data_IF_979186859097
#
_entry.id   IF_979186859097
#
_cell.length_a   1.000
_cell.length_b   1.000
_cell.length_c   1.000
_cell.angle_alpha   90.00
_cell.angle_beta   90.00
_cell.angle_gamma   90.00
#
_symmetry.space_group_name_H-M   'P 1'
#
loop_
_entity.id
_entity.type
_entity.pdbx_description
1 polymer ?
#
# COMPACT_ATOMS: atom_id res chain seq x y z
N UNK A 1 36.76 9.11 -30.57
CA UNK A 1 35.61 8.50 -29.98
C UNK A 1 35.94 6.88 -30.41
N UNK A 2 36.76 6.16 -28.87
CA UNK A 2 37.23 4.80 -29.18
C UNK A 2 35.99 4.26 -28.84
N UNK A 3 35.81 3.10 -29.53
CA UNK A 3 34.70 2.04 -30.02
C UNK A 3 35.83 0.68 -29.66
N UNK A 4 35.73 -0.06 -28.51
CA UNK A 4 35.86 -1.13 -28.18
C UNK A 4 34.87 -2.05 -28.93
N UNK A 5 35.18 -2.95 -29.23
CA UNK A 5 34.07 -4.22 -30.43
C UNK A 5 34.63 -5.82 -30.00
N UNK A 6 34.86 -5.86 -28.99
CA UNK A 6 35.07 -7.71 -28.45
C UNK A 6 33.91 -8.14 -28.24
N UNK A 7 33.42 -9.62 -28.51
CA UNK A 7 32.54 -10.27 -28.17
C UNK A 7 32.59 -10.54 -26.25
N UNK A 8 33.83 -10.51 -25.77
CA UNK A 8 34.06 -10.34 -24.39
C UNK A 8 34.78 -9.55 -23.81
N UNK A 9 35.08 -8.44 -23.13
CA UNK A 9 36.12 -8.02 -22.37
C UNK A 9 36.37 -8.73 -21.19
N UNK A 10 37.72 -9.35 -21.03
CA UNK A 10 38.00 -9.79 -19.70
C UNK A 10 39.16 -9.10 -18.88
N UNK A 11 39.37 -9.44 -17.87
CA UNK A 11 40.33 -8.65 -16.80
C UNK A 11 40.47 -6.86 -16.33
N UNK A 12 38.77 -6.41 -17.13
CA UNK A 12 38.47 -5.18 -16.05
C UNK A 12 37.93 -4.90 -14.51
N UNK A 13 38.67 -4.36 -13.93
CA UNK A 13 38.76 -4.39 -12.25
C UNK A 13 38.11 -2.65 -12.49
N UNK A 14 37.95 -2.39 -13.26
CA UNK A 14 37.11 -0.87 -12.69
C UNK A 14 36.34 -0.09 -14.07
N UNK A 15 35.43 0.06 -14.02
CA UNK A 15 34.73 1.14 -14.84
C UNK A 15 34.39 2.37 -14.43
N UNK A 16 35.31 3.23 -14.20
CA UNK A 16 34.68 5.06 -13.79
C UNK A 16 34.29 6.05 -14.47
N UNK A 17 33.45 6.10 -14.52
CA UNK A 17 32.17 7.85 -15.51
C UNK A 17 33.28 8.93 -14.73
N UNK A 18 33.53 9.32 -15.41
CA UNK A 18 33.77 11.08 -15.30
C UNK A 18 32.91 12.07 -14.89
N UNK A 19 31.70 11.45 -14.18
CA UNK A 19 30.51 12.26 -13.56
C UNK A 19 29.19 12.37 -14.75
N UNK A 20 29.08 11.76 -15.61
CA UNK A 20 27.36 11.90 -16.65
C UNK A 20 27.25 10.06 -15.93
N UNK A 21 27.88 9.66 -15.28
CA UNK A 21 27.65 8.16 -15.31
C UNK A 21 27.70 7.45 -16.02
N UNK A 22 27.61 5.65 -15.39
CA UNK A 22 27.83 4.61 -17.07
C UNK A 22 26.86 4.23 -17.27
N UNK A 23 26.36 3.96 -18.52
CA UNK A 23 24.88 3.72 -19.32
C UNK A 23 25.33 2.26 -19.63
N UNK A 24 24.54 1.29 -19.44
CA UNK A 24 24.90 0.13 -20.03
C UNK A 24 23.04 -0.57 -20.93
N UNK A 25 23.36 -0.10 -22.02
CA UNK A 25 22.83 -0.46 -23.43
C UNK A 25 22.88 -1.26 -24.15
N UNK A 26 21.54 -2.14 -24.49
CA UNK A 26 21.98 -2.80 -25.55
C UNK A 26 21.53 -2.31 -27.07
N UNK A 27 22.24 -2.01 -27.60
CA UNK A 27 21.75 -1.52 -29.22
C UNK A 27 21.02 -1.79 -30.63
N UNK A 28 20.16 -2.64 -29.88
CA UNK A 28 19.03 -3.06 -30.42
C UNK A 28 17.92 -2.94 -30.16
N UNK A 29 17.98 -1.65 -28.89
CA UNK A 29 16.89 -1.28 -27.70
C UNK A 29 15.79 -2.82 -27.29
N UNK A 30 16.87 -3.62 -26.77
CA UNK A 30 16.07 -5.00 -26.12
C UNK A 30 17.34 -4.34 -24.80
N UNK A 31 15.95 -4.73 -23.43
CA UNK A 31 16.34 -4.59 -22.12
C UNK A 31 18.16 -5.63 -22.42
N UNK A 32 19.07 -4.85 -21.69
CA UNK A 32 20.24 -5.18 -21.39
C UNK A 32 20.41 -5.81 -20.08
N UNK A 33 20.48 -7.22 -19.54
CA UNK A 33 20.49 -6.92 -18.36
C UNK A 33 21.94 -7.61 -17.84
N UNK A 34 22.21 -6.85 -16.84
CA UNK A 34 23.28 -6.06 -15.62
C UNK A 34 23.48 -7.17 -14.70
N UNK A 35 24.21 -8.27 -14.51
CA UNK A 35 24.42 -9.19 -13.63
C UNK A 35 25.80 -8.66 -12.76
N UNK A 36 25.18 -8.77 -11.23
CA UNK A 36 26.13 -8.39 -10.57
C UNK A 36 26.26 -9.27 -9.17
N UNK A 37 26.84 -9.51 -8.49
CA UNK A 37 27.11 -10.21 -7.51
C UNK A 37 26.36 -9.25 -5.97
N UNK A 38 26.88 -8.10 -6.10
CA UNK A 38 26.31 -7.11 -5.07
C UNK A 38 26.17 -5.84 -5.96
N UNK A 39 25.12 -4.86 -5.47
CA UNK A 39 24.39 -4.03 -5.66
C UNK A 39 24.36 -2.57 -4.68
N UNK A 40 25.21 -1.71 -4.40
CA UNK A 40 25.15 -1.23 -3.59
C UNK A 40 25.25 0.54 -4.06
N UNK A 41 24.09 1.10 -3.86
CA UNK A 41 23.63 2.65 -3.73
C UNK A 41 24.12 3.09 -2.92
N UNK A 42 25.05 4.02 -3.36
CA UNK A 42 25.90 5.31 -2.72
C UNK A 42 25.17 6.74 -3.26
N UNK A 43 24.36 7.31 -2.23
CA UNK A 43 23.51 8.39 -2.61
C UNK A 43 22.38 8.39 -1.91
N UNK A 44 21.39 9.80 -2.14
CA UNK A 44 20.28 10.01 -1.07
C UNK A 44 19.14 10.10 -2.06
N UNK A 45 19.38 9.69 -3.25
CA UNK A 45 18.17 9.66 -4.30
C UNK A 45 17.73 8.24 -4.48
N UNK A 46 18.36 7.08 -3.84
CA UNK A 46 17.91 5.90 -3.99
C UNK A 46 18.20 5.14 -5.13
N UNK A 47 17.57 3.78 -5.60
CA UNK A 47 17.57 3.00 -6.60
C UNK A 47 16.47 3.30 -7.41
N UNK A 48 16.03 3.48 -8.81
CA UNK A 48 14.75 3.74 -8.92
C UNK A 48 14.07 2.17 -9.76
N UNK A 49 13.00 1.81 -8.77
CA UNK A 49 12.57 0.55 -9.57
C UNK A 49 11.92 0.58 -10.52
N UNK A 50 11.47 -0.38 -11.42
CA UNK A 50 10.96 -0.43 -12.60
C UNK A 50 9.69 -0.36 -12.33
N UNK A 51 9.04 0.67 -13.16
CA UNK A 51 7.34 1.48 -12.70
C UNK A 51 6.42 -0.05 -14.14
N UNK A 52 5.34 -0.12 -13.65
CA UNK A 52 4.12 -0.78 -14.37
C UNK A 52 3.07 -0.34 -13.46
N UNK A 53 1.97 -1.32 -14.74
CA UNK A 53 0.66 -1.42 -13.96
C UNK A 53 0.39 -2.79 -13.46
N UNK A 54 -0.57 -3.30 -12.96
CA UNK A 54 -1.22 -4.52 -12.31
C UNK A 54 -0.80 -5.90 -13.36
N UNK A 55 -1.29 -5.42 -14.71
CA UNK A 55 -2.08 -5.95 -15.89
C UNK A 55 -0.02 -6.31 -16.45
N UNK A 56 0.91 -5.54 -16.55
CA UNK A 56 2.29 -5.49 -16.48
C UNK A 56 2.94 -6.43 -15.94
N UNK A 57 2.67 -7.00 -14.71
CA UNK A 57 3.25 -7.83 -13.99
C UNK A 57 3.32 -9.36 -15.23
N UNK A 58 5.29 -9.52 -14.72
CA UNK A 58 5.57 -10.87 -15.45
C UNK A 58 5.95 -11.72 -13.97
N UNK A 59 5.35 -13.01 -14.14
CA UNK A 59 5.77 -13.72 -12.47
C UNK A 59 7.17 -14.66 -12.88
N UNK A 60 8.73 -13.15 -12.72
CA UNK A 60 9.93 -14.45 -12.45
C UNK A 60 9.93 -13.88 -11.28
N UNK A 61 10.80 -15.19 -10.35
CA UNK A 61 10.71 -15.57 -8.82
C UNK A 61 11.87 -14.03 -8.65
N UNK A 62 11.70 -13.51 -7.40
CA UNK A 62 12.55 -12.30 -6.84
C UNK A 62 12.61 -11.21 -7.60
N UNK A 63 11.48 -10.82 -8.55
CA UNK A 63 11.03 -9.62 -9.26
C UNK A 63 10.74 -8.78 -8.44
N UNK A 64 11.30 -7.52 -8.16
CA UNK A 64 10.55 -6.24 -7.46
C UNK A 64 10.84 -5.36 -8.11
N UNK A 65 9.73 -4.29 -8.03
CA UNK A 65 9.07 -3.15 -9.10
C UNK A 65 8.20 -2.36 -8.30
N UNK A 66 7.83 -0.81 -8.81
CA UNK A 66 6.80 -0.32 -8.71
C UNK A 66 5.47 -0.48 -9.53
N UNK A 67 3.86 -0.91 -8.71
CA UNK A 67 3.08 -1.21 -9.15
C UNK A 67 2.44 0.40 -9.28
N UNK A 68 1.89 0.98 -10.45
CA UNK A 68 1.75 1.99 -10.56
C UNK A 68 0.18 2.13 -10.31
N UNK A 69 -0.63 1.02 -10.48
CA UNK A 69 -1.84 0.57 -10.43
C UNK A 69 -2.27 0.70 -8.86
N UNK A 70 -1.74 0.50 -7.77
CA UNK A 70 -2.04 0.22 -6.60
C UNK A 70 -0.86 1.04 -5.59
N UNK A 71 -0.23 1.93 -5.93
CA UNK A 71 0.68 2.72 -5.55
C UNK A 71 1.80 2.35 -4.28
N UNK A 72 2.19 1.30 -4.44
CA UNK A 72 3.06 0.60 -3.75
C UNK A 72 4.44 0.12 -4.52
N UNK A 73 5.16 -0.81 -4.12
CA UNK A 73 6.25 -1.43 -4.30
C UNK A 73 6.27 -2.66 -4.17
N UNK A 74 6.39 -3.84 -4.86
CA UNK A 74 5.52 -5.06 -4.47
C UNK A 74 6.77 -6.34 -5.35
N UNK A 75 6.97 -7.46 -4.76
CA UNK A 75 8.05 -8.34 -5.01
C UNK A 75 6.99 -9.58 -5.40
N UNK A 76 7.54 -10.83 -6.33
CA UNK A 76 6.79 -11.92 -6.52
C UNK A 76 7.92 -12.86 -6.02
N UNK A 77 7.68 -13.59 -5.02
CA UNK A 77 7.92 -14.42 -4.17
C UNK A 77 7.82 -15.94 -5.18
N UNK A 78 7.50 -16.27 -5.82
CA UNK A 78 7.56 -17.58 -6.86
C UNK A 78 5.86 -17.80 -6.88
N UNK A 79 4.77 -17.58 -5.92
CA UNK A 79 3.67 -18.12 -5.79
C UNK A 79 2.44 -16.70 -6.37
N UNK A 80 3.51 -15.47 -5.77
CA UNK A 80 2.30 -14.55 -6.05
C UNK A 80 2.61 -13.24 -5.91
N UNK A 81 2.34 -12.00 -5.99
CA UNK A 81 3.16 -10.84 -6.29
C UNK A 81 2.85 -10.22 -4.42
N UNK A 82 3.66 -9.76 -3.74
CA UNK A 82 3.53 -9.07 -2.30
C UNK A 82 4.08 -8.25 -2.46
N UNK A 83 2.72 -7.07 -1.29
CA UNK A 83 3.37 -5.63 -1.54
C UNK A 83 4.11 -5.58 -0.58
N UNK A 84 5.29 -4.43 -0.97
CA UNK A 84 5.74 -3.76 0.13
C UNK A 84 5.20 -2.22 0.42
N UNK A 85 4.22 -2.70 1.44
CA UNK A 85 3.20 -1.64 1.52
C UNK A 85 3.26 -1.18 3.72
N UNK A 86 2.78 -0.72 4.02
CA UNK A 86 3.05 0.31 5.62
C UNK A 86 1.19 -0.01 5.52
N UNK A 87 0.74 -0.16 6.78
CA UNK A 87 -0.51 -0.62 7.36
C UNK A 87 -1.33 0.90 7.21
N UNK A 88 -2.67 0.80 7.29
CA UNK A 88 -3.48 1.91 7.43
C UNK A 88 -2.80 2.36 9.14
N UNK A 89 -3.30 3.43 9.45
CA UNK A 89 -3.29 3.61 10.80
C UNK A 89 -4.80 4.52 10.98
N UNK A 90 -5.47 4.22 12.31
CA UNK A 90 -6.89 5.02 12.42
C UNK A 90 -6.04 6.02 13.79
N UNK A 91 -6.17 7.02 13.59
CA UNK A 91 -6.07 8.18 14.75
C UNK A 91 -7.32 8.81 15.73
N UNK A 92 -8.22 8.87 15.10
CA UNK A 92 -9.39 9.13 15.61
C UNK A 92 -10.41 9.33 14.43
N UNK A 93 -12.12 9.21 15.21
CA UNK A 93 -13.05 9.24 14.60
C UNK A 93 -14.17 10.31 15.17
N UNK A 94 -15.57 10.65 13.78
CA UNK A 94 -16.38 12.02 14.72
C UNK A 94 -17.39 11.66 13.43
N UNK A 95 -18.69 11.54 14.51
CA UNK A 95 -18.70 11.60 16.22
C UNK A 95 -18.16 10.32 16.36
N UNK A 96 -18.11 10.72 18.18
CA UNK A 96 -17.57 9.24 18.87
C UNK A 96 -18.45 8.98 19.74
N UNK A 97 -19.96 9.10 19.24
CA UNK A 97 -21.60 8.92 19.78
C UNK A 97 -22.19 9.01 18.71
N UNK A 98 -23.10 8.04 18.75
CA UNK A 98 -24.39 8.09 17.96
C UNK A 98 -25.48 7.97 18.63
N UNK A 99 -26.75 7.98 18.52
CA UNK A 99 -28.21 7.76 18.94
C UNK A 99 -28.68 6.70 18.08
N UNK A 100 -29.39 5.49 18.52
CA UNK A 100 -29.64 4.47 18.04
C UNK A 100 -30.65 4.58 16.71
N UNK A 101 -31.28 5.57 17.06
CA UNK A 101 -32.75 5.85 16.57
C UNK A 101 -31.92 6.75 15.50
N UNK A 102 -31.07 7.19 15.29
CA UNK A 102 -30.46 8.19 14.11
C UNK A 102 -29.73 7.87 13.19
N UNK A 103 -29.64 6.22 13.28
CA UNK A 103 -28.93 5.35 12.64
C UNK A 103 -29.19 4.99 11.47
N UNK A 104 -29.10 4.46 10.25
CA UNK A 104 -27.64 4.45 9.69
C UNK A 104 -27.04 5.96 9.42
N UNK A 105 -25.58 6.26 9.76
CA UNK A 105 -25.05 7.48 9.86
C UNK A 105 -23.50 7.60 9.40
N UNK A 106 -22.89 8.92 9.17
CA UNK A 106 -21.60 8.96 8.77
C UNK A 106 -20.71 8.89 10.14
N UNK A 107 -19.64 8.77 9.52
CA UNK A 107 -18.48 8.53 10.74
C UNK A 107 -17.69 9.02 9.98
N UNK A 108 -16.49 9.94 10.31
CA UNK A 108 -15.11 10.42 9.72
C UNK A 108 -14.43 10.00 10.66
N UNK A 109 -13.33 9.29 9.57
CA UNK A 109 -12.62 8.48 10.28
C UNK A 109 -10.79 9.10 9.87
N UNK A 110 -9.92 9.58 10.62
CA UNK A 110 -9.10 10.24 10.50
C UNK A 110 -7.77 9.28 10.63
N UNK A 111 -6.93 9.57 10.12
CA UNK A 111 -5.82 8.19 9.89
C UNK A 111 -4.26 8.73 9.08
N UNK A 112 -4.06 7.42 8.52
CA UNK A 112 -3.13 7.56 7.52
C UNK A 112 -2.98 6.34 6.20
N UNK A 113 -1.78 6.03 5.74
CA UNK A 113 -1.85 5.35 4.42
C UNK A 113 -3.11 4.99 4.02
N UNK A 114 -4.06 5.56 4.49
CA UNK A 114 -5.47 5.18 3.20
C UNK A 114 -5.43 4.87 1.54
N UNK A 115 -5.04 3.74 1.22
CA UNK A 115 -5.56 3.36 -0.01
C UNK A 115 -6.09 3.98 -1.07
N UNK A 116 -6.05 3.51 -2.50
CA UNK A 116 -7.07 4.40 -3.31
C UNK A 116 -8.34 3.15 -2.95
N UNK A 117 -8.05 1.88 -2.43
CA UNK A 117 -9.07 0.98 -2.03
C UNK A 117 -9.15 0.89 -0.94
N UNK A 118 -9.95 0.58 0.32
CA UNK A 118 -10.29 0.39 1.45
C UNK A 118 -11.71 0.02 2.11
N UNK A 119 -11.46 -0.91 2.54
CA UNK A 119 -12.66 -1.14 3.29
C UNK A 119 -12.60 -0.69 5.08
N UNK A 120 -13.75 -0.78 5.49
CA UNK A 120 -14.23 -0.37 6.98
C UNK A 120 -14.94 -1.32 7.47
N UNK A 121 -15.05 -1.86 9.02
CA UNK A 121 -15.54 -2.40 9.52
C UNK A 121 -15.54 -2.12 10.66
N UNK A 122 -16.57 -2.41 12.11
CA UNK A 122 -16.92 -1.82 13.10
C UNK A 122 -16.49 -3.36 14.10
N UNK A 123 -16.04 -3.19 15.06
CA UNK A 123 -16.01 -4.73 15.19
C UNK A 123 -16.56 -4.07 17.17
N UNK A 124 -17.40 -5.16 17.64
CA UNK A 124 -17.76 -4.69 18.47
C UNK A 124 -17.45 -5.43 19.85
N UNK A 125 -17.49 -5.02 20.95
CA UNK A 125 -16.91 -5.29 22.05
C UNK A 125 -17.10 -7.24 22.47
N UNK A 126 -18.06 -7.87 21.87
CA UNK A 126 -18.19 -8.90 21.50
C UNK A 126 -17.46 -9.84 20.74
N UNK A 127 -16.50 -8.98 19.77
CA UNK A 127 -15.56 -9.06 18.42
C UNK A 127 -15.91 -9.69 17.07
N UNK A 128 -17.51 -9.34 16.56
CA UNK A 128 -18.13 -9.52 15.72
C UNK A 128 -17.80 -8.35 14.93
N UNK A 129 -17.55 -8.65 13.47
CA UNK A 129 -16.98 -7.25 13.11
C UNK A 129 -18.17 -7.35 11.94
N UNK A 130 -18.78 -5.89 11.40
CA UNK A 130 -19.78 -5.66 10.96
C UNK A 130 -19.20 -4.72 10.15
N UNK A 131 -20.30 -5.01 8.98
CA UNK A 131 -18.81 -4.16 7.75
C UNK A 131 -19.79 -3.00 7.38
N UNK A 132 -19.44 -1.76 7.57
CA UNK A 132 -19.38 -0.39 7.09
C UNK A 132 -20.70 -0.37 6.08
N UNK A 133 -21.96 0.37 5.90
CA UNK A 133 -22.91 0.50 5.25
C UNK A 133 -22.55 1.12 3.61
N UNK A 134 -21.35 2.27 3.65
CA UNK A 134 -20.35 2.97 2.23
C UNK A 134 -18.93 3.49 2.92
N UNK A 135 -18.45 3.52 2.30
CA UNK A 135 -17.02 3.72 2.12
C UNK A 135 -16.74 4.40 1.11
N UNK A 136 -16.19 5.81 1.60
CA UNK A 136 -16.09 6.98 0.81
C UNK A 136 -14.30 7.19 1.19
N UNK A 137 -13.11 6.77 -0.04
CA UNK A 137 -11.81 7.61 0.52
C UNK A 137 -11.89 9.24 0.31
N UNK A 138 -11.70 10.20 0.93
CA UNK A 138 -11.94 11.44 1.01
C UNK A 138 -9.99 11.43 0.57
N UNK A 139 -9.20 11.19 0.95
CA UNK A 139 -7.87 11.06 0.93
C UNK A 139 -7.12 10.53 1.99
N UNK A 140 -5.82 9.89 1.44
CA UNK A 140 -4.70 9.56 1.82
C UNK A 140 -4.54 9.30 3.54
N UNK A 141 -5.37 10.04 4.22
CA UNK A 141 -5.99 10.75 5.47
C UNK A 141 -7.27 10.90 6.11
N UNK A 142 -8.07 10.68 5.47
CA UNK A 142 -9.34 10.90 5.38
C UNK A 142 -10.48 9.77 5.33
N UNK A 143 -11.12 8.94 5.80
CA UNK A 143 -12.52 7.95 5.26
C UNK A 143 -13.75 8.38 5.61
N UNK A 144 -14.79 8.78 4.90
CA UNK A 144 -16.23 8.53 5.12
C UNK A 144 -17.22 7.45 5.52
N UNK A 145 -17.28 6.96 6.10
CA UNK A 145 -18.18 5.24 6.07
C UNK A 145 -19.30 6.00 7.06
N UNK A 146 -20.26 4.81 6.56
CA UNK A 146 -21.64 4.85 7.29
C UNK A 146 -21.81 3.46 8.22
N UNK A 147 -22.02 3.90 9.71
CA UNK A 147 -22.52 3.23 10.72
C UNK A 147 -24.20 2.56 10.17
N UNK A 148 -23.72 1.65 10.05
CA UNK A 148 -25.27 0.49 9.93
C UNK A 148 -26.06 0.72 11.13
N UNK A 149 -27.58 0.69 10.48
CA UNK A 149 -28.54 0.67 12.06
C UNK A 149 -28.83 -0.71 12.46
N UNK A 150 -27.63 -1.78 11.84
CA UNK A 150 -27.47 -3.45 12.40
C UNK A 150 -26.77 -3.54 13.81
N UNK A 151 -26.07 -2.01 14.35
CA UNK A 151 -24.98 -2.03 15.29
C UNK A 151 -26.27 -1.58 16.57
N UNK A 152 -25.69 -1.97 17.99
CA UNK A 152 -26.74 -1.18 18.92
C UNK A 152 -25.64 -1.32 20.13
N UNK A 153 -26.09 -0.56 21.16
CA UNK A 153 -25.28 -0.36 22.33
C UNK A 153 -25.25 -1.61 23.29
N UNK A 154 -25.77 -2.64 23.00
CA UNK A 154 -25.46 -3.84 23.89
C UNK A 154 -24.23 -4.81 23.28
N UNK A 155 -23.32 -3.92 22.27
CA UNK A 155 -22.29 -4.29 21.81
C UNK A 155 -20.82 -3.04 21.58
N UNK A 156 -20.75 -2.18 22.32
CA UNK A 156 -20.53 -1.03 22.46
C UNK A 156 -18.85 -1.23 23.66
N UNK A 157 -17.83 -0.71 23.72
CA UNK A 157 -17.47 -0.12 22.92
C UNK A 157 -16.81 -0.56 21.50
N UNK A 158 -17.55 0.22 20.67
CA UNK A 158 -16.55 -0.22 18.83
C UNK A 158 -15.74 0.07 18.87
N UNK A 159 -14.69 -0.74 18.09
CA UNK A 159 -13.46 -0.61 17.11
C UNK A 159 -13.94 -0.03 15.87
N UNK A 160 -13.06 0.78 15.12
CA UNK A 160 -12.83 0.81 13.89
C UNK A 160 -11.88 0.20 13.07
N UNK A 161 -11.98 -0.75 11.89
CA UNK A 161 -10.93 -1.41 11.86
C UNK A 161 -10.99 -0.65 10.10
N UNK A 162 -9.83 -0.41 9.57
CA UNK A 162 -9.82 0.11 7.95
C UNK A 162 -9.04 -1.16 7.78
N UNK A 163 -9.07 -1.61 6.38
CA UNK A 163 -8.04 -2.28 5.63
C UNK A 163 -7.69 -2.21 4.02
N UNK A 164 -6.74 -1.60 3.41
CA UNK A 164 -6.49 -1.30 2.41
C UNK A 164 -6.51 -2.63 2.01
N UNK A 165 -7.38 -2.80 1.14
CA UNK A 165 -7.46 -4.30 0.09
C UNK A 165 -6.49 -4.73 -0.72
N UNK A 166 -6.40 -3.79 -1.67
CA UNK A 166 -4.71 -4.25 -2.71
C UNK A 166 -3.58 -4.76 -1.91
N UNK A 167 -3.28 -4.38 -0.48
CA UNK A 167 -2.33 -4.91 0.61
C UNK A 167 -3.00 -6.04 1.12
N UNK A 168 -3.96 -5.87 1.79
CA UNK A 168 -4.64 -7.05 2.62
C UNK A 168 -4.10 -6.53 3.64
N UNK A 169 -3.40 -4.82 4.52
CA UNK A 169 -2.59 -4.49 5.34
C UNK A 169 -4.16 -3.92 6.70
N UNK A 170 -4.46 -3.79 7.70
CA UNK A 170 -5.23 -3.65 8.45
C UNK A 170 -4.43 -2.58 9.58
N UNK A 171 -5.64 -1.68 9.80
CA UNK A 171 -5.26 -0.49 11.05
C UNK A 171 -6.90 -1.10 11.54
N UNK A 172 -6.58 -0.67 13.14
CA UNK A 172 -7.54 -0.05 13.90
C UNK A 172 -7.80 0.64 14.78
N UNK A 173 -8.70 1.49 15.48
CA UNK A 173 -8.37 2.19 16.40
C UNK A 173 -9.57 1.72 17.58
N UNK A 174 -9.32 1.26 18.78
CA UNK A 174 -10.05 0.80 19.93
C UNK A 174 -10.89 1.88 20.35
N UNK A 175 -12.11 1.64 20.91
CA UNK A 175 -12.72 2.57 21.86
C UNK A 175 -13.09 3.84 20.67
N UNK A 176 -13.64 3.53 19.71
CA UNK A 176 -13.56 4.35 18.32
C UNK A 176 -15.09 5.27 18.65
N UNK A 177 -16.21 4.37 18.90
CA UNK A 177 -17.35 5.26 19.25
C UNK A 177 -17.96 4.29 20.05
N UNK A 178 -19.32 4.97 20.50
CA UNK A 178 -20.50 4.25 21.20
C UNK A 178 -21.83 4.76 20.28
N UNK A 179 -22.87 3.98 20.66
CA UNK A 179 -24.27 3.68 20.40
C UNK A 179 -24.95 4.28 21.72
N UNK A 180 -25.75 5.36 21.83
CA UNK A 180 -26.82 5.83 22.80
C UNK A 180 -28.13 5.01 22.71
N UNK A 181 -28.48 4.37 23.75
CA UNK A 181 -30.16 3.72 23.35
C UNK A 181 -31.09 4.81 23.03
N UNK A 182 -31.62 4.65 22.31
CA UNK A 182 -32.69 5.51 22.11
C UNK A 182 -33.66 6.35 23.51
N UNK A 183 -33.79 7.29 23.87
CA UNK A 183 -34.37 7.53 24.83
C UNK A 183 -35.65 6.93 24.75
#
# INVERSE_FOLDING_TARGET
>A
MTVIRPNSISGINSITGNGSGIVFFNPNGINADVTVNNLTGKGTTGVKLPVGTTDQRVNTLGSLRFNSTQGFAEYYNGNQWVAIDSPPTVSSVNPTNFESSALPSNIVITGSNFRSAVSVKFVGANGIETSAGSVTRDSATQITAQVPNTLTSANEPFKVKVTNTSSSLSGELANAFNIDAAP
#
